data_IF_415894133290
#
_entry.id   IF_415894133290
#
_cell.length_a   1.000
_cell.length_b   1.000
_cell.length_c   1.000
_cell.angle_alpha   90.00
_cell.angle_beta   90.00
_cell.angle_gamma   90.00
#
_symmetry.space_group_name_H-M   'P 1'
#
loop_
_entity.id
_entity.type
_entity.pdbx_description
1 polymer ?
#
# COMPACT_ATOMS: atom_id res chain seq x y z
N UNK A 1 -0.69 10.26 -25.51
CA UNK A 1 -1.27 9.49 -24.12
C UNK A 1 -1.21 10.21 -22.97
N UNK A 2 -1.76 11.01 -22.21
CA UNK A 2 -2.03 11.44 -20.67
C UNK A 2 -2.42 10.11 -19.60
N UNK A 3 -1.19 10.22 -19.42
CA UNK A 3 -1.49 8.62 -17.78
C UNK A 3 -2.69 8.94 -16.69
N UNK A 4 -3.40 8.00 -16.45
CA UNK A 4 -4.10 8.92 -15.32
C UNK A 4 -3.35 8.73 -14.36
N UNK A 5 -3.87 9.39 -12.75
CA UNK A 5 -3.29 9.51 -11.85
C UNK A 5 -3.23 8.03 -10.72
N UNK A 6 -1.92 7.75 -10.33
CA UNK A 6 -1.67 7.33 -8.84
C UNK A 6 -2.52 7.89 -7.74
N UNK A 7 -2.26 6.80 -6.45
CA UNK A 7 -2.56 6.92 -5.50
C UNK A 7 -1.53 8.69 -4.91
N UNK A 8 -0.55 8.28 -4.39
CA UNK A 8 0.54 9.12 -4.25
C UNK A 8 0.19 10.68 -5.15
N UNK A 9 -0.19 10.88 -6.40
CA UNK A 9 -0.51 11.81 -6.98
C UNK A 9 -1.34 12.69 -6.39
N UNK A 10 -2.31 11.96 -5.69
CA UNK A 10 -4.02 12.36 -5.74
C UNK A 10 -3.87 12.98 -4.23
N UNK A 11 -3.31 11.60 -3.19
CA UNK A 11 -2.38 11.97 -2.08
C UNK A 11 -1.69 13.36 -1.84
N UNK A 12 -0.55 13.89 -2.70
CA UNK A 12 0.11 14.84 -2.52
C UNK A 12 -0.83 16.18 -3.08
N UNK A 13 -1.72 15.77 -4.13
CA UNK A 13 -2.17 17.22 -4.34
C UNK A 13 -3.47 17.38 -3.06
N UNK A 14 -3.74 16.74 -2.50
CA UNK A 14 -4.23 17.30 -1.50
C UNK A 14 -3.19 17.54 0.55
N UNK A 15 -2.45 17.60 -0.60
CA UNK A 15 -1.46 17.92 0.69
C UNK A 15 -0.38 16.91 1.47
N UNK A 16 -0.91 15.70 1.65
CA UNK A 16 -0.27 14.55 2.18
C UNK A 16 0.68 14.39 1.48
N UNK A 17 1.47 13.57 2.87
CA UNK A 17 2.91 13.31 2.20
C UNK A 17 2.74 11.82 2.40
N UNK A 18 2.86 10.80 1.10
CA UNK A 18 2.96 9.50 0.95
C UNK A 18 4.01 8.85 2.18
N UNK A 19 5.04 9.64 1.92
CA UNK A 19 6.01 8.62 3.10
C UNK A 19 5.64 8.64 4.30
N UNK A 20 5.38 9.96 5.19
CA UNK A 20 4.65 10.00 5.93
C UNK A 20 3.75 8.99 6.44
N UNK A 21 2.73 8.37 5.62
CA UNK A 21 1.56 7.88 5.70
C UNK A 21 2.43 6.13 5.71
N UNK A 22 3.50 5.85 4.82
CA UNK A 22 4.19 4.86 4.92
C UNK A 22 4.50 4.33 5.92
N UNK A 23 4.73 5.19 6.38
CA UNK A 23 5.84 5.38 7.95
C UNK A 23 5.13 5.28 9.01
N UNK A 24 4.09 6.22 9.08
CA UNK A 24 2.80 5.67 10.24
C UNK A 24 2.32 4.69 10.31
N UNK A 25 2.22 3.48 8.96
CA UNK A 25 1.14 2.17 8.90
C UNK A 25 2.67 1.38 9.40
N UNK A 26 3.74 1.27 8.71
CA UNK A 26 5.35 0.92 9.37
C UNK A 26 5.12 0.46 11.06
N UNK A 27 5.27 1.95 11.41
CA UNK A 27 5.11 2.09 12.66
C UNK A 27 3.83 0.98 13.26
N UNK A 28 2.59 1.29 13.05
CA UNK A 28 1.38 0.81 13.61
C UNK A 28 1.58 -0.93 13.22
N UNK A 29 2.43 -1.18 12.52
CA UNK A 29 2.22 -2.82 11.93
C UNK A 29 3.85 -3.34 13.19
N UNK A 30 4.91 -2.64 13.22
CA UNK A 30 5.96 -3.10 14.16
C UNK A 30 5.38 -3.15 15.34
N UNK A 31 4.64 -2.28 15.73
CA UNK A 31 4.06 -2.27 17.11
C UNK A 31 3.22 -3.23 17.35
N UNK A 32 2.59 -4.07 16.82
CA UNK A 32 1.66 -5.40 16.66
C UNK A 32 2.11 -5.87 16.72
N UNK A 33 3.16 -6.78 15.52
CA UNK A 33 4.40 -7.07 15.95
C UNK A 33 5.18 -7.48 17.24
N UNK A 34 5.69 -6.34 18.18
CA UNK A 34 6.32 -6.85 19.24
C UNK A 34 5.49 -6.82 20.05
N UNK A 35 4.07 -7.03 19.96
CA UNK A 35 3.04 -7.17 20.95
C UNK A 35 2.30 -8.63 20.75
N UNK A 36 3.00 -9.17 19.28
CA UNK A 36 2.59 -10.44 19.48
C UNK A 36 1.14 -10.94 18.79
N UNK A 37 0.40 -9.96 18.40
CA UNK A 37 -0.45 -9.54 17.57
C UNK A 37 -0.81 -9.95 16.37
N UNK A 38 0.84 -9.77 15.55
CA UNK A 38 0.79 -10.34 14.09
C UNK A 38 2.23 -11.08 13.89
N UNK A 39 2.43 -12.21 13.09
CA UNK A 39 3.50 -12.41 13.29
C UNK A 39 4.53 -11.39 12.30
N UNK A 40 5.77 -11.91 12.55
CA UNK A 40 6.59 -11.07 11.63
C UNK A 40 6.82 -10.89 10.04
N UNK A 41 6.56 -11.59 9.78
CA UNK A 41 6.83 -12.41 8.12
C UNK A 41 5.40 -11.77 7.76
N UNK A 42 3.72 -12.06 8.56
CA UNK A 42 2.97 -11.16 8.18
C UNK A 42 3.05 -9.89 8.12
N UNK A 43 3.70 -9.09 9.13
CA UNK A 43 3.91 -8.07 9.39
C UNK A 43 4.41 -7.14 8.34
N UNK A 44 6.01 -8.04 7.76
CA UNK A 44 6.72 -7.24 6.25
C UNK A 44 5.51 -7.39 5.24
N UNK A 45 5.09 -8.50 5.05
CA UNK A 45 4.28 -8.77 4.03
C UNK A 45 2.97 -7.62 3.63
N UNK A 46 2.86 -7.22 5.45
CA UNK A 46 1.62 -5.47 5.04
C UNK A 46 2.59 -4.72 4.63
N UNK A 47 3.46 -4.44 4.82
CA UNK A 47 4.19 -3.28 4.83
C UNK A 47 4.52 -3.19 3.30
N UNK A 48 4.77 -3.86 2.66
CA UNK A 48 4.61 -4.39 1.52
C UNK A 48 3.74 -3.78 0.54
N UNK A 49 2.72 -4.61 1.13
CA UNK A 49 1.44 -4.47 0.55
C UNK A 49 1.41 -3.27 0.30
N UNK A 50 1.54 -2.73 1.43
CA UNK A 50 1.21 -0.90 1.34
C UNK A 50 1.88 0.22 0.66
N UNK A 51 2.71 -0.32 0.74
CA UNK A 51 4.02 0.50 0.21
C UNK A 51 2.92 0.55 -1.59
N UNK A 52 3.16 -1.24 -2.22
CA UNK A 52 2.49 -1.33 -3.57
C UNK A 52 1.48 -0.57 -3.91
N UNK A 53 0.43 -0.53 -2.84
CA UNK A 53 -0.90 -0.09 -2.83
C UNK A 53 -0.61 1.46 -3.21
N UNK A 54 -0.07 1.96 -2.46
CA UNK A 54 0.39 3.90 -2.40
C UNK A 54 0.56 4.23 -3.71
N UNK A 55 1.58 3.37 -4.39
CA UNK A 55 1.97 3.76 -5.61
C UNK A 55 1.40 2.85 -6.54
N UNK A 56 0.41 2.55 -6.68
CA UNK A 56 -0.40 1.58 -7.24
C UNK A 56 -1.53 2.93 -8.56
N UNK A 57 -2.18 2.53 -9.27
CA UNK A 57 -3.02 3.09 -10.11
C UNK A 57 -4.20 3.42 -9.08
N UNK A 58 -5.21 4.46 -9.16
CA UNK A 58 -6.47 4.75 -8.75
C UNK A 58 -7.28 4.35 -8.96
N UNK A 59 -7.46 2.98 -9.92
CA UNK A 59 -8.81 2.27 -10.05
C UNK A 59 -8.94 1.32 -9.88
N UNK A 60 -9.66 0.46 -9.65
CA UNK A 60 -9.13 -0.75 -9.16
C UNK A 60 -8.97 -1.72 -10.26
N UNK A 61 -7.95 -2.43 -9.96
CA UNK A 61 -7.27 -3.56 -11.21
C UNK A 61 -8.15 -4.88 -11.07
N UNK A 62 -8.99 -5.55 -12.19
CA UNK A 62 -9.25 -6.52 -12.30
C UNK A 62 -8.63 -8.13 -12.10
N UNK A 63 -9.09 -8.95 -10.94
CA UNK A 63 -7.82 -9.36 -10.58
C UNK A 63 -7.39 -10.48 -11.92
N UNK A 64 -6.22 -11.04 -12.21
CA UNK A 64 -5.78 -11.93 -13.34
C UNK A 64 -6.79 -13.42 -13.26
N UNK A 65 -8.06 -13.35 -13.89
CA UNK A 65 -8.16 -14.53 -13.70
C UNK A 65 -7.77 -15.22 -15.41
N UNK A 66 -6.81 -16.09 -14.86
CA UNK A 66 -6.09 -16.35 -15.86
C UNK A 66 -7.32 -17.38 -16.42
N UNK A 67 -7.44 -16.85 -18.08
CA UNK A 67 -8.22 -17.74 -18.41
C UNK A 67 -7.87 -18.81 -19.14
N UNK A 68 -7.98 -20.35 -18.40
CA UNK A 68 -7.95 -21.24 -18.81
C UNK A 68 -8.71 -21.21 -20.39
N UNK A 69 -7.39 -21.72 -21.50
CA UNK A 69 -8.33 -21.84 -22.80
C UNK A 69 -8.08 -22.99 -23.11
#
# INVERSE_FOLDING_TARGET
VIPGDRVTDVLSRVQYSPSELVKTVKTAIDQQVRKGGIKPKEGVGLIDFYEETIHGYTYLQTPDVKREA
#
